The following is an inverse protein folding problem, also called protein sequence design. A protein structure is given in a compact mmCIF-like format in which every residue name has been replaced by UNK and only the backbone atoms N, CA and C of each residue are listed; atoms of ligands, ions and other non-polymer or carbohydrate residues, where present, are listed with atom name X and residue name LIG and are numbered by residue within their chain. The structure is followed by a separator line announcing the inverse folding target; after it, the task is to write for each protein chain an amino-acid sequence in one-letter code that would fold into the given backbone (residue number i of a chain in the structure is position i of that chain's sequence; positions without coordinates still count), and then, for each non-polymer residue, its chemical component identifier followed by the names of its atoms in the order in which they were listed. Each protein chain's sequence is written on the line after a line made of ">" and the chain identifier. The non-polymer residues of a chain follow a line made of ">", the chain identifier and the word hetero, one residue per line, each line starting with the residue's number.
data_IF_606488366690
#
_entry.id   IF_606488366690
#
_cell.length_a   1.000
_cell.length_b   1.000
_cell.length_c   1.000
_cell.angle_alpha   90.00
_cell.angle_beta   90.00
_cell.angle_gamma   90.00
#
_symmetry.space_group_name_H-M   'P 1'
#
loop_
_entity.id
_entity.type
_entity.pdbx_description
1 polymer ?
#
# COMPACT_ATOMS: atom_id res chain seq x y z
N UNK A 1 -7.75 -27.54 12.58
CA UNK A 1 -7.40 -27.22 11.17
C UNK A 1 -6.30 -25.89 10.87
N UNK A 2 -6.63 -24.88 11.64
CA UNK A 2 -5.47 -23.88 11.42
C UNK A 2 -3.80 -23.88 11.90
N UNK A 3 -3.99 -25.16 12.78
CA UNK A 3 -2.53 -26.02 13.69
C UNK A 3 -1.87 -26.55 12.88
N UNK A 4 -2.82 -26.97 12.08
CA UNK A 4 -1.91 -28.26 10.95
C UNK A 4 -1.54 -27.47 9.60
N UNK A 5 -2.12 -26.43 9.58
CA UNK A 5 -1.78 -25.43 8.22
C UNK A 5 -0.95 -24.27 8.78
N UNK A 6 -0.04 -24.31 9.96
CA UNK A 6 0.51 -23.33 10.52
C UNK A 6 -0.35 -21.87 10.31
N UNK A 7 -1.53 -21.51 10.11
CA UNK A 7 -1.65 -20.33 10.20
C UNK A 7 -2.61 -19.84 11.83
N UNK A 8 -2.04 -20.54 12.61
CA UNK A 8 -3.17 -19.77 13.77
C UNK A 8 -2.90 -18.38 14.23
N UNK A 9 -1.62 -18.40 13.96
CA UNK A 9 -1.18 -16.94 13.93
C UNK A 9 -2.12 -15.46 13.18
N UNK A 10 -2.66 -16.04 12.31
CA UNK A 10 -3.47 -15.13 11.98
C UNK A 10 -5.42 -15.29 12.53
N UNK A 11 -5.50 -15.88 13.45
CA UNK A 11 -6.89 -16.00 14.25
C UNK A 11 -6.44 -16.35 15.70
N UNK A 12 -5.46 -15.85 16.17
CA UNK A 12 -4.77 -15.85 17.47
C UNK A 12 -4.16 -14.85 18.36
N UNK A 13 -5.09 -14.09 17.79
CA UNK A 13 -5.21 -12.34 18.27
C UNK A 13 -6.00 -12.23 19.26
N UNK A 14 -5.53 -11.28 20.30
CA UNK A 14 -6.68 -11.01 21.31
C UNK A 14 -7.70 -9.96 20.65
N UNK A 15 -8.89 -9.59 21.02
CA UNK A 15 -9.71 -8.95 20.46
C UNK A 15 -9.32 -7.40 20.55
N UNK A 16 -8.74 -6.76 21.18
CA UNK A 16 -7.99 -5.42 20.96
C UNK A 16 -7.10 -5.45 19.61
N UNK A 17 -6.05 -6.39 19.61
CA UNK A 17 -5.26 -6.66 19.02
C UNK A 17 -6.56 -7.18 17.32
N UNK A 18 -7.11 -7.50 17.36
CA UNK A 18 -8.13 -8.23 16.19
C UNK A 18 -8.51 -6.62 15.62
N UNK A 19 -8.59 -5.73 16.24
CA UNK A 19 -9.87 -4.13 16.02
C UNK A 19 -8.37 -3.58 15.16
N UNK A 20 -7.08 -3.54 16.07
CA UNK A 20 -6.16 -3.04 15.49
C UNK A 20 -5.47 -3.50 14.17
N UNK A 21 -5.83 -4.68 13.90
CA UNK A 21 -5.49 -5.22 12.37
C UNK A 21 -6.52 -5.12 11.77
N UNK A 22 -7.60 -5.21 11.62
CA UNK A 22 -8.38 -4.15 10.91
C UNK A 22 -8.50 -2.96 10.92
N UNK A 23 -8.26 -2.00 11.75
CA UNK A 23 -7.87 -0.69 11.39
C UNK A 23 -6.23 -0.56 10.83
N UNK A 24 -5.26 -1.31 10.73
CA UNK A 24 -4.12 -1.28 10.35
C UNK A 24 -4.32 -0.26 8.90
N UNK A 25 -4.68 -1.20 7.71
CA UNK A 25 -4.91 -0.36 6.41
C UNK A 25 -5.32 1.05 6.52
N UNK A 26 -6.20 1.98 7.76
CA UNK A 26 -6.39 2.70 7.84
C UNK A 26 -5.73 3.70 8.40
N UNK A 27 -4.55 3.06 9.27
CA UNK A 27 -3.52 3.74 10.00
C UNK A 27 -2.18 3.55 8.69
N UNK A 28 -2.42 3.03 8.05
CA UNK A 28 -0.97 2.74 6.84
C UNK A 28 -1.48 3.98 5.89
N UNK A 29 -2.59 4.05 5.24
CA UNK A 29 -2.96 4.98 4.30
C UNK A 29 -2.84 6.03 4.52
N UNK A 30 -3.46 6.38 5.81
CA UNK A 30 -3.02 8.14 6.44
C UNK A 30 -1.67 8.14 6.61
N UNK A 31 -1.05 7.36 7.31
CA UNK A 31 0.70 7.84 7.13
C UNK A 31 1.70 7.92 5.79
N UNK A 32 1.14 7.08 4.69
CA UNK A 32 1.71 6.83 3.87
C UNK A 32 1.25 8.16 2.55
N UNK A 33 -0.26 8.71 3.33
CA UNK A 33 -0.14 9.94 2.55
C UNK A 33 0.04 11.30 3.23
N UNK A 34 0.21 10.98 4.71
CA UNK A 34 1.42 11.99 5.26
C UNK A 34 2.84 11.92 4.52
N UNK A 35 3.48 10.73 4.66
CA UNK A 35 4.55 10.85 3.42
C UNK A 35 5.07 11.15 2.34
N UNK A 36 3.96 10.56 1.45
CA UNK A 36 3.53 11.28 0.38
C UNK A 36 3.30 12.83 0.37
N UNK A 37 2.57 13.42 0.63
CA UNK A 37 2.25 15.14 0.70
C UNK A 37 3.57 15.45 1.13
N UNK A 38 4.55 15.56 2.42
CA UNK A 38 5.11 15.87 3.09
C UNK A 38 6.71 15.87 2.81
N UNK A 39 7.19 14.80 2.14
CA UNK A 39 8.57 14.66 1.70
C UNK A 39 8.83 15.27 0.21
N UNK A 40 9.76 15.08 0.05
CA UNK A 40 10.49 15.81 -0.95
C UNK A 40 9.78 15.32 -2.41
N UNK A 41 9.84 16.09 -3.63
CA UNK A 41 9.46 14.83 -4.93
C UNK A 41 9.38 15.39 -6.07
N UNK A 42 10.22 14.38 -6.84
CA UNK A 42 10.55 14.87 -8.63
C UNK A 42 9.13 15.50 -8.76
N UNK A 43 9.16 16.24 -10.08
CA UNK A 43 7.96 16.48 -10.57
C UNK A 43 8.45 15.94 -12.09
N UNK A 44 7.72 15.26 -12.97
CA UNK A 44 7.94 14.40 -13.65
C UNK A 44 6.32 14.55 -14.84
N UNK A 45 6.56 14.50 -16.05
CA UNK A 45 5.15 14.50 -17.07
C UNK A 45 5.02 13.30 -17.70
N UNK A 46 3.48 12.95 -16.99
CA UNK A 46 3.68 11.44 -17.40
C UNK A 46 2.37 11.25 -18.84
N UNK A 47 2.11 10.44 -19.34
CA UNK A 47 1.47 9.82 -20.55
C UNK A 47 -0.11 10.53 -20.64
N UNK A 48 -0.82 10.55 -19.14
CA UNK A 48 -2.22 10.48 -19.47
C UNK A 48 -2.05 12.49 -19.64
N UNK A 49 -3.05 13.16 -20.57
CA UNK A 49 -3.02 13.92 -20.88
C UNK A 49 -4.44 14.96 -19.70
N UNK A 50 -4.43 16.14 -19.67
CA UNK A 50 -5.28 17.08 -19.28
C UNK A 50 -6.43 17.08 -20.36
N UNK A 51 -7.90 17.06 -20.40
CA UNK A 51 -8.72 17.27 -21.49
C UNK A 51 -9.44 18.66 -21.32
N UNK A 52 -8.61 19.67 -20.47
CA UNK A 52 -9.34 20.89 -20.69
C UNK A 52 -8.10 21.70 -21.48
N UNK A 53 -6.69 21.31 -21.34
CA UNK A 53 -5.84 22.02 -21.62
C UNK A 53 -5.15 21.21 -22.51
N UNK A 54 -5.43 20.23 -22.66
CA UNK A 54 -4.61 19.04 -24.14
C UNK A 54 -3.05 18.66 -23.54
N UNK A 55 -2.13 19.39 -22.50
CA UNK A 55 -1.35 19.33 -22.06
C UNK A 55 -0.98 17.78 -21.07
N UNK A 56 0.40 17.24 -21.28
CA UNK A 56 0.68 15.97 -20.34
C UNK A 56 0.83 16.40 -19.25
N UNK A 57 -0.18 15.65 -18.29
CA UNK A 57 0.07 15.81 -16.18
C UNK A 57 1.47 16.40 -15.93
N UNK A 58 1.43 16.56 -14.89
CA UNK A 58 2.54 16.73 -13.92
C UNK A 58 2.50 16.13 -13.26
N UNK A 59 3.15 14.65 -12.60
CA UNK A 59 3.29 13.99 -11.42
C UNK A 59 4.26 14.09 -10.45
N UNK A 60 3.58 13.93 -9.17
CA UNK A 60 4.74 14.18 -8.33
C UNK A 60 5.05 12.98 -7.74
N UNK A 61 6.55 12.53 -7.42
CA UNK A 61 7.14 11.66 -7.53
C UNK A 61 8.10 11.33 -5.95
N UNK A 62 7.76 10.00 -5.22
CA UNK A 62 8.51 10.33 -4.21
C UNK A 62 8.60 8.55 -3.78
N UNK A 63 7.97 8.04 -4.71
CA UNK A 63 7.72 6.38 -3.84
C UNK A 63 9.14 5.83 -3.30
N UNK A 64 9.94 5.88 -3.83
CA UNK A 64 11.09 5.83 -3.60
C UNK A 64 11.68 5.83 -1.82
N UNK A 65 11.49 7.30 -2.27
CA UNK A 65 11.73 7.91 -0.52
C UNK A 65 11.13 7.96 0.74
N UNK A 66 9.71 7.58 0.65
CA UNK A 66 8.50 6.97 1.21
C UNK A 66 8.79 5.27 1.63
N UNK A 67 8.95 4.95 0.75
CA UNK A 67 9.42 2.82 0.58
C UNK A 67 10.39 2.83 1.77
N UNK A 68 11.16 3.70 1.48
CA UNK A 68 13.31 3.55 2.40
C UNK A 68 12.86 3.64 3.37
N UNK A 69 11.88 4.83 4.02
CA UNK A 69 11.38 5.52 5.40
C UNK A 69 10.60 4.57 6.06
N UNK A 70 9.40 4.02 4.99
CA UNK A 70 8.59 3.35 5.52
C UNK A 70 9.47 1.84 6.03
N UNK A 71 10.49 1.56 5.44
CA UNK A 71 10.70 0.50 5.87
C UNK A 71 11.87 0.67 7.01
N UNK A 72 12.61 2.15 6.82
CA UNK A 72 13.54 2.17 8.35
C UNK A 72 12.61 2.02 9.26
N UNK A 73 11.18 3.01 9.28
CA UNK A 73 10.68 2.68 10.71
C UNK A 73 9.64 1.75 11.37
N UNK A 74 9.42 0.46 9.85
CA UNK A 74 9.33 -0.37 10.55
C UNK A 74 10.43 -1.73 10.96
N UNK A 75 11.95 -1.18 10.65
CA UNK A 75 12.87 -2.35 10.85
C UNK A 75 13.25 -1.49 12.29
N UNK A 76 13.30 -0.31 12.47
CA UNK A 76 13.83 0.19 14.25
C UNK A 76 12.66 0.05 14.73
N UNK A 77 11.40 -0.48 15.14
CA UNK A 77 10.14 -0.28 15.58
C UNK A 77 9.70 0.68 16.11
N UNK A 78 10.19 2.10 15.35
CA UNK A 78 10.07 3.26 15.43
C UNK A 78 8.26 3.70 16.28
N UNK A 79 7.74 3.11 15.47
CA UNK A 79 5.83 3.51 15.72
C UNK A 79 5.13 2.44 16.97
N UNK A 80 6.45 1.58 18.24
CA UNK A 80 5.77 0.89 18.61
C UNK A 80 5.39 -0.12 18.63
N UNK A 81 5.34 -0.85 17.25
CA UNK A 81 4.46 -1.93 16.49
C UNK A 81 5.61 -3.15 16.03
N UNK A 82 5.42 -3.99 16.95
CA UNK A 82 6.06 -5.67 16.64
C UNK A 82 6.57 -5.93 15.02
N UNK A 83 7.60 -5.83 14.78
CA UNK A 83 8.17 -6.22 13.31
C UNK A 83 7.43 -7.26 12.68
N UNK A 84 6.81 -8.23 13.00
CA UNK A 84 5.80 -9.09 12.77
C UNK A 84 4.47 -8.82 12.58
N UNK A 85 4.21 -7.82 13.22
CA UNK A 85 2.91 -6.81 12.71
C UNK A 85 1.55 -7.35 11.66
N UNK A 86 2.27 -6.83 10.65
CA UNK A 86 1.79 -7.02 9.47
C UNK A 86 1.89 -8.46 8.78
N UNK A 87 2.16 -9.30 8.85
CA UNK A 87 1.85 -10.58 8.91
C UNK A 87 1.38 -11.33 9.64
N UNK A 88 1.21 -11.34 10.85
CA UNK A 88 0.32 -11.94 11.79
C UNK A 88 -1.51 -11.22 11.80
N UNK A 89 -1.16 -9.90 11.62
CA UNK A 89 -2.51 -9.20 11.25
C UNK A 89 -2.87 -9.36 10.02
N UNK A 90 -2.66 -10.48 9.39
CA UNK A 90 -2.85 -10.15 8.12
C UNK A 90 -4.31 -10.41 7.39
N UNK A 91 -4.83 -11.26 8.44
CA UNK A 91 -6.38 -11.60 7.78
C UNK A 91 -7.16 -10.50 8.07
N UNK A 92 -7.23 -9.99 9.16
CA UNK A 92 -7.82 -8.83 10.03
C UNK A 92 -7.63 -7.68 9.04
N UNK A 93 -6.21 -7.29 8.68
CA UNK A 93 -6.35 -6.42 7.67
C UNK A 93 -6.82 -6.32 5.98
N UNK A 94 -6.57 -7.63 5.55
CA UNK A 94 -7.45 -7.80 4.76
C UNK A 94 -9.00 -7.60 4.35
N UNK A 95 -9.84 -7.76 5.72
CA UNK A 95 -10.64 -7.57 5.61
C UNK A 95 -11.20 -6.15 6.22
N UNK A 96 -10.21 -5.19 6.86
CA UNK A 96 -10.21 -3.93 7.09
C UNK A 96 -9.95 -3.03 5.53
N UNK A 97 -8.54 -3.51 4.85
CA UNK A 97 -8.61 -3.19 3.93
C UNK A 97 -9.33 -3.02 2.80
N UNK A 98 -10.35 -4.54 2.71
CA UNK A 98 -11.19 -4.74 1.02
C UNK A 98 -12.11 -3.44 2.15
N UNK A 99 -12.79 -3.42 2.96
CA UNK A 99 -13.91 -2.28 3.28
C UNK A 99 -12.92 -0.32 3.13
N UNK A 100 -12.12 -0.31 3.21
CA UNK A 100 -11.53 1.27 3.16
C UNK A 100 -11.35 1.34 1.91
N UNK A 101 -11.21 -0.02 0.67
CA UNK A 101 -11.20 0.05 -0.25
C UNK A 101 -12.30 0.00 -0.97
N UNK A 102 -13.46 -0.14 -0.61
CA UNK A 102 -14.86 -0.62 -0.73
C UNK A 102 -15.42 0.79 -0.77
N UNK A 103 -14.97 1.60 0.58
CA UNK A 103 -15.44 2.98 0.66
C UNK A 103 -14.83 4.18 -0.31
N UNK A 104 -13.41 4.25 -0.27
CA UNK A 104 -13.06 4.87 -1.07
C UNK A 104 -13.58 4.88 -2.71
N UNK A 105 -13.99 3.71 -3.48
CA UNK A 105 -14.26 3.43 -4.25
C UNK A 105 -15.88 4.12 -4.64
N UNK A 106 -16.70 3.51 -3.39
CA UNK A 106 -17.99 3.96 -3.70
C UNK A 106 -17.66 5.95 -3.56
N UNK A 107 -16.98 5.99 -2.55
CA UNK A 107 -16.79 7.35 -2.90
C UNK A 107 -16.30 8.47 -4.00
N UNK A 108 -15.27 7.81 -4.67
CA UNK A 108 -14.46 8.25 -5.72
C UNK A 108 -15.94 8.41 -7.10
N UNK A 109 -16.51 7.06 -6.66
CA UNK A 109 -17.69 7.33 -8.15
C UNK A 109 -18.50 8.11 -7.88
N UNK A 110 -19.38 8.62 -6.79
CA UNK A 110 -20.27 9.27 -6.33
C UNK A 110 -20.09 10.59 -6.08
N UNK A 111 -18.75 11.14 -6.07
CA UNK A 111 -18.19 12.27 -5.58
C UNK A 111 -17.81 13.06 -7.11
N UNK A 112 -17.58 11.98 -8.32
CA UNK A 112 -17.22 12.53 -9.39
C UNK A 112 -18.30 12.70 -10.23
N UNK A 113 -18.28 13.32 -11.19
CA UNK A 113 -19.07 14.03 -12.29
C UNK A 113 -19.32 12.51 -13.18
N UNK A 114 -20.06 12.68 -13.86
CA UNK A 114 -20.42 11.27 -15.09
C UNK A 114 -19.04 11.30 -15.91
N UNK A 115 -18.55 10.39 -16.04
CA UNK A 115 -17.78 9.98 -17.17
C UNK A 115 -18.46 9.38 -18.00
N UNK A 116 -17.51 8.72 -18.99
CA UNK A 116 -17.93 7.43 -19.69
C UNK A 116 -18.90 6.70 -19.51
N UNK A 117 -18.60 6.22 -18.21
CA UNK A 117 -19.70 5.36 -17.54
C UNK A 117 -21.17 6.41 -17.22
N UNK A 118 -22.11 5.69 -18.19
CA UNK A 118 -23.68 6.72 -17.61
C UNK A 118 -24.17 6.24 -16.30
N UNK A 119 -23.63 4.91 -15.89
CA UNK A 119 -24.74 3.57 -14.62
C UNK A 119 -23.41 4.11 -13.71
N UNK A 120 -24.22 4.69 -12.53
CA UNK A 120 -23.00 4.57 -11.28
C UNK A 120 -22.77 3.08 -10.74
N UNK A 121 -22.96 1.75 -10.70
CA UNK A 121 -22.56 0.52 -10.84
C UNK A 121 -21.95 -0.27 -11.39
N UNK A 122 -22.08 0.70 -12.94
CA UNK A 122 -20.94 0.23 -13.84
C UNK A 122 -19.27 0.90 -13.75
N UNK A 123 -19.80 2.10 -13.18
CA UNK A 123 -18.29 2.95 -12.65
C UNK A 123 -17.58 2.44 -11.20
N UNK A 124 -18.49 1.75 -10.37
CA UNK A 124 -17.85 0.72 -9.73
C UNK A 124 -16.39 -0.10 -9.80
N UNK A 125 -16.66 -0.74 -11.16
CA UNK A 125 -16.16 -1.20 -12.20
C UNK A 125 -14.90 -0.75 -12.72
N UNK A 126 -15.66 0.14 -13.83
CA UNK A 126 -14.92 0.93 -14.99
C UNK A 126 -13.93 2.25 -14.33
N UNK A 127 -14.36 2.72 -13.43
CA UNK A 127 -14.12 4.18 -12.66
C UNK A 127 -14.96 4.85 -13.55
N UNK A 128 -14.94 6.89 -13.61
CA UNK A 128 -15.33 7.41 -13.52
C UNK A 128 -14.68 8.88 -14.21
N UNK A 129 -13.67 8.80 -13.71
CA UNK A 129 -12.42 9.79 -13.96
C UNK A 129 -11.18 9.25 -14.39
N UNK A 130 -10.50 9.42 -15.46
CA UNK A 130 -9.23 8.78 -16.03
C UNK A 130 -8.36 9.09 -14.84
N UNK A 131 -7.93 10.17 -14.43
CA UNK A 131 -7.31 10.10 -12.68
C UNK A 131 -8.00 11.45 -11.75
N UNK A 132 -7.87 10.58 -10.88
CA UNK A 132 -8.52 11.57 -9.73
C UNK A 132 -7.27 11.78 -8.90
N UNK A 133 -6.95 13.50 -9.14
CA UNK A 133 -5.95 14.22 -8.18
C UNK A 133 -6.44 14.96 -7.49
N UNK A 134 -5.86 15.47 -6.37
CA UNK A 134 -6.33 16.51 -5.64
C UNK A 134 -5.10 17.90 -5.01
N UNK A 135 -5.42 18.76 -4.36
CA UNK A 135 -4.77 19.60 -3.97
C UNK A 135 -3.93 20.34 -5.35
N UNK A 136 -4.02 20.56 -6.36
CA UNK A 136 -3.69 21.20 -7.50
C UNK A 136 -2.55 20.01 -7.93
N UNK A 137 -2.95 18.82 -7.99
CA UNK A 137 -1.82 17.77 -8.41
C UNK A 137 -0.49 17.35 -7.80
N UNK A 138 -0.44 18.18 -6.36
CA UNK A 138 0.20 17.72 -5.20
C UNK A 138 -0.19 15.99 -4.61
N UNK A 139 -1.36 15.28 -5.19
CA UNK A 139 -1.57 14.31 -4.27
C UNK A 139 -2.64 13.56 -6.14
N UNK A 140 -1.82 12.12 -5.73
CA UNK A 140 -2.68 11.53 -7.34
C UNK A 140 -3.10 10.14 -7.03
N UNK A 141 -4.49 9.71 -6.70
CA UNK A 141 -4.75 8.52 -5.72
C UNK A 141 -4.07 7.40 -6.90
N UNK A 142 -4.05 7.36 -8.14
CA UNK A 142 -3.74 6.04 -8.38
C UNK A 142 -2.14 5.64 -8.57
N UNK A 143 -1.44 6.62 -8.20
CA UNK A 143 0.23 6.64 -8.04
C UNK A 143 0.33 6.70 -6.49
N UNK A 144 -0.59 7.48 -5.82
CA UNK A 144 -0.33 6.83 -4.21
C UNK A 144 -0.99 5.27 -3.96
N UNK A 145 -1.37 4.81 -4.58
CA UNK A 145 -2.46 3.09 -4.36
C UNK A 145 -1.38 2.29 -4.71
N UNK A 146 -0.39 2.79 -5.79
CA UNK A 146 0.76 2.30 -6.00
C UNK A 146 1.65 2.01 -4.81
N UNK A 147 2.17 3.28 -4.53
CA UNK A 147 3.17 3.46 -3.42
C UNK A 147 2.95 2.01 -2.35
N UNK A 148 1.64 2.55 -1.48
CA UNK A 148 1.12 2.21 -0.58
C UNK A 148 1.50 0.52 -0.87
N UNK A 149 0.48 0.09 -2.20
CA UNK A 149 0.85 -1.44 -2.19
C UNK A 149 1.66 -1.72 -2.47
N UNK A 150 3.23 -1.42 -3.57
CA UNK A 150 3.79 -2.10 -3.40
C UNK A 150 4.82 -1.81 -2.48
N UNK A 151 4.69 -1.07 -1.52
CA UNK A 151 5.70 -1.02 0.07
C UNK A 151 5.06 -1.50 1.13
N UNK A 152 3.81 -1.63 1.04
CA UNK A 152 3.19 -2.95 2.03
C UNK A 152 3.33 -4.27 1.22
N UNK A 153 3.56 -4.40 0.29
CA UNK A 153 3.92 -5.75 -0.49
C UNK A 153 5.59 -6.45 0.24
N UNK A 154 6.08 -5.42 0.05
CA UNK A 154 8.00 -5.86 0.82
C UNK A 154 7.53 -5.77 1.97
N UNK A 155 6.71 -4.95 2.76
CA UNK A 155 7.15 -4.96 4.47
C UNK A 155 6.44 -6.28 5.23
N UNK A 156 4.78 -6.67 4.14
CA UNK A 156 4.59 -7.79 5.00
C UNK A 156 5.24 -9.16 4.60
N UNK A 157 6.32 -8.96 3.59
CA UNK A 157 7.35 -10.32 3.41
C UNK A 157 8.26 -10.15 4.18
N UNK A 158 8.98 -9.20 4.87
CA UNK A 158 9.58 -8.56 5.74
C UNK A 158 9.15 -8.83 7.16
N UNK A 159 8.10 -8.47 7.29
CA UNK A 159 7.43 -9.32 8.30
C UNK A 159 7.03 -10.46 8.74
N UNK A 160 7.18 -10.71 7.74
CA UNK A 160 6.77 -12.66 7.80
C UNK A 160 8.01 -13.25 7.97
N UNK A 161 9.16 -12.71 7.33
CA UNK A 161 10.26 -13.61 8.07
C UNK A 161 11.25 -13.29 9.35
N UNK A 162 10.51 -12.05 9.89
CA UNK A 162 10.50 -11.63 11.43
C UNK A 162 10.00 -12.63 12.01
N UNK A 163 8.67 -12.99 11.37
CA UNK A 163 7.82 -13.80 12.36
C UNK A 163 8.13 -15.02 12.34
N UNK A 164 8.82 -15.82 11.26
CA UNK A 164 9.35 -16.82 10.93
C UNK A 164 10.84 -17.08 11.88
N UNK A 165 11.41 -16.29 11.89
CA UNK A 165 12.60 -15.84 12.37
C UNK A 165 12.54 -15.90 14.04
N UNK A 166 11.23 -15.00 14.05
CA UNK A 166 10.85 -15.26 16.24
C UNK A 166 10.51 -16.68 16.57
N UNK A 167 9.74 -17.77 15.43
CA UNK A 167 9.08 -18.98 16.22
C UNK A 167 10.09 -19.91 15.51
N UNK A 168 11.07 -19.69 15.00
CA UNK A 168 11.97 -21.15 14.72
C UNK A 168 13.16 -20.62 15.21
N UNK A 169 13.95 -19.77 14.89
CA UNK A 169 15.37 -18.92 15.80
C UNK A 169 16.07 -20.00 14.88
N UNK A 170 16.97 -20.47 15.32
CA UNK A 170 18.09 -21.42 14.50
C UNK A 170 17.74 -22.54 13.52
N UNK A 171 16.52 -22.82 13.89
CA UNK A 171 15.94 -23.64 12.67
C UNK A 171 15.30 -22.99 11.77
N UNK A 172 15.60 -21.73 12.13
CA UNK A 172 14.08 -21.14 10.62
C UNK A 172 15.23 -21.13 8.94
N UNK A 173 14.18 -21.60 8.30
CA UNK A 173 13.82 -21.86 6.83
C UNK A 173 15.24 -20.95 6.28
N UNK A 174 16.06 -21.13 5.71
CA UNK A 174 17.21 -19.54 4.77
C UNK A 174 16.14 -19.29 3.78
N UNK A 175 15.53 -20.28 3.18
CA UNK A 175 14.37 -19.98 2.36
C UNK A 175 12.90 -18.72 2.39
N UNK A 176 12.65 -18.41 3.54
CA UNK A 176 11.73 -17.60 3.74
C UNK A 176 12.76 -15.70 3.76
N UNK A 177 13.72 -16.29 3.94
CA UNK A 177 14.82 -14.78 4.00
C UNK A 177 15.17 -14.25 2.76
N UNK A 178 15.36 -15.62 1.76
CA UNK A 178 15.84 -15.18 0.57
C UNK A 178 14.46 -14.79 -0.14
N UNK A 179 13.26 -15.16 0.02
CA UNK A 179 11.70 -14.47 -0.46
C UNK A 179 11.52 -13.47 -0.46
N UNK A 180 12.05 -13.23 1.29
CA UNK A 180 11.55 -11.31 1.84
C UNK A 180 12.97 -10.54 0.99
N UNK A 181 14.09 -10.69 1.05
CA UNK A 181 14.76 -10.32 0.40
C UNK A 181 14.29 -10.17 -1.31
N UNK A 182 14.39 -11.15 -1.82
CA UNK A 182 14.43 -10.54 -3.57
C UNK A 182 13.02 -9.80 -3.64
N UNK A 183 11.80 -10.31 -3.31
CA UNK A 183 10.62 -9.12 -3.19
C UNK A 183 10.55 -7.83 -2.47
N UNK A 184 11.54 -7.90 -1.66
CA UNK A 184 12.19 -5.91 -1.21
C UNK A 184 12.74 -5.38 -2.18
N UNK A 185 13.84 -6.52 -3.01
CA UNK A 185 14.59 -5.86 -4.23
C UNK A 185 14.12 -5.78 -5.16
N UNK A 186 12.56 -6.52 -5.83
CA UNK A 186 11.94 -6.39 -6.50
C UNK A 186 11.61 -4.69 -6.55
N UNK A 187 11.30 -4.79 -5.03
CA UNK A 187 9.96 -3.81 -4.91
C UNK A 187 10.84 -2.38 -5.17
N UNK A 188 12.12 -2.48 -4.32
CA UNK A 188 12.55 -1.25 -5.04
C UNK A 188 13.26 -0.73 -5.94
N UNK A 189 13.67 -2.16 -6.74
CA UNK A 189 13.63 -1.99 -8.29
C UNK A 189 12.70 -0.98 -9.10
N UNK A 190 11.19 -1.31 -8.53
CA UNK A 190 10.16 -1.12 -9.20
C UNK A 190 10.31 0.60 -8.59
N UNK A 191 10.21 1.28 -7.47
CA UNK A 191 10.21 2.18 -7.38
C UNK A 191 11.85 3.18 -7.65
N UNK A 192 13.20 2.84 -8.11
CA UNK A 192 13.94 3.06 -8.53
C UNK A 192 13.73 3.43 -9.75
N UNK A 193 12.90 2.73 -10.37
CA UNK A 193 12.17 2.97 -11.94
C UNK A 193 10.49 3.64 -11.62
N UNK A 194 10.07 3.94 -10.89
CA UNK A 194 8.83 5.03 -10.62
C UNK A 194 8.14 5.51 -11.67
N UNK A 195 9.00 6.48 -12.24
CA UNK A 195 8.71 7.11 -13.53
C UNK A 195 8.51 6.66 -14.78
N UNK A 196 8.52 5.04 -14.99
CA UNK A 196 8.38 4.33 -15.56
C UNK A 196 6.91 3.82 -15.95
N UNK A 197 6.26 3.85 -14.94
CA UNK A 197 4.51 3.75 -14.59
C UNK A 197 4.07 4.76 -14.85
N UNK A 198 4.64 5.74 -15.58
CA UNK A 198 4.01 6.84 -16.16
C UNK A 198 3.88 7.02 -17.60
N UNK A 199 4.29 6.00 -18.42
CA UNK A 199 4.59 5.83 -19.72
C UNK A 199 3.81 4.34 -20.62
#
# INVERSE_FOLDING_TARGET
>A
MAERLGIEHLVELSGTEAILGYLTPLFIFAAFFLAQVLLPALRVPGYAVDAKTGEPRNYRLNGLLVFVIAVIVWAVEFAGLPRDWFYRSSLYAVAGGTALCALIAVAAVFSQPRGEAKNPLAGLWAGRTRELSLFNHRFDLKMYTYVVGGAMWALNALSGAAYHHGRFGDDANPGVYLYAGFLTFYVLDYFVYERVQLY
#
